data_IF_088233808173
#
_entry.id   IF_088233808173
#
_cell.length_a   1.000
_cell.length_b   1.000
_cell.length_c   1.000
_cell.angle_alpha   90.00
_cell.angle_beta   90.00
_cell.angle_gamma   90.00
#
_symmetry.space_group_name_H-M   'P 1'
#
loop_
_entity.id
_entity.type
_entity.pdbx_description
1 polymer ?
#
# COMPACT_ATOMS: atom_id res chain seq x y z
N UNK A 1 -28.77 -18.18 -5.02
CA UNK A 1 -28.45 -16.92 -5.80
C UNK A 1 -28.22 -16.52 -7.40
N UNK A 2 -28.48 -15.62 -7.70
CA UNK A 2 -29.02 -15.58 -8.76
C UNK A 2 -28.02 -15.61 -9.82
N UNK A 3 -28.34 -16.24 -11.00
CA UNK A 3 -27.60 -17.01 -12.19
C UNK A 3 -27.50 -15.77 -13.36
N UNK A 4 -28.61 -14.31 -13.07
CA UNK A 4 -28.67 -13.70 -14.42
C UNK A 4 -27.62 -13.03 -14.88
N UNK A 5 -26.08 -13.32 -14.94
CA UNK A 5 -24.87 -12.45 -15.20
C UNK A 5 -25.40 -13.08 -16.90
N UNK A 6 -25.13 -11.69 -18.18
CA UNK A 6 -25.42 -12.26 -19.37
C UNK A 6 -24.12 -13.36 -19.59
N UNK A 7 -24.15 -14.00 -20.81
CA UNK A 7 -23.18 -15.04 -21.58
C UNK A 7 -21.79 -13.85 -21.62
N UNK A 8 -21.95 -13.29 -21.95
CA UNK A 8 -20.90 -12.37 -22.50
C UNK A 8 -20.12 -11.79 -21.01
N UNK A 9 -20.33 -11.55 -20.13
CA UNK A 9 -19.80 -10.89 -18.67
C UNK A 9 -19.00 -12.16 -17.30
N UNK A 10 -19.85 -13.52 -18.02
CA UNK A 10 -19.33 -14.64 -17.48
C UNK A 10 -18.21 -15.30 -18.35
N UNK A 11 -17.80 -15.10 -19.59
CA UNK A 11 -16.92 -15.13 -20.71
C UNK A 11 -16.27 -14.10 -20.15
N UNK A 12 -16.56 -13.14 -20.21
CA UNK A 12 -15.25 -12.22 -19.69
C UNK A 12 -14.40 -12.46 -18.50
N UNK A 13 -15.04 -12.73 -17.54
CA UNK A 13 -14.31 -13.01 -16.29
C UNK A 13 -13.54 -14.46 -16.09
N UNK A 14 -14.13 -15.14 -16.92
CA UNK A 14 -13.63 -16.50 -17.29
C UNK A 14 -11.86 -16.39 -17.73
N UNK A 15 -12.12 -15.81 -19.04
CA UNK A 15 -10.78 -14.96 -19.45
C UNK A 15 -9.68 -14.16 -18.48
N UNK A 16 -10.23 -13.44 -17.94
CA UNK A 16 -9.74 -12.88 -16.74
C UNK A 16 -9.01 -12.96 -15.47
N UNK A 17 -9.70 -14.16 -15.32
CA UNK A 17 -9.57 -15.55 -14.68
C UNK A 17 -8.02 -16.49 -14.93
N UNK A 18 -8.48 -16.69 -16.18
CA UNK A 18 -7.20 -17.67 -17.00
C UNK A 18 -5.93 -16.64 -16.74
N UNK A 19 -6.01 -15.12 -17.03
CA UNK A 19 -5.07 -14.66 -17.11
C UNK A 19 -4.35 -14.27 -15.77
N UNK A 20 -5.17 -13.90 -14.99
CA UNK A 20 -4.71 -14.31 -13.74
C UNK A 20 -3.78 -15.51 -13.07
N UNK A 21 -4.39 -17.16 -13.64
CA UNK A 21 -3.28 -18.36 -12.63
C UNK A 21 -2.34 -17.97 -13.72
N UNK A 22 -1.87 -17.65 -15.47
CA UNK A 22 -0.86 -17.51 -15.93
C UNK A 22 0.05 -16.40 -15.52
N UNK A 23 0.03 -15.33 -15.29
CA UNK A 23 0.71 -14.37 -14.20
C UNK A 23 1.02 -14.91 -12.59
N UNK A 24 0.35 -15.90 -12.03
CA UNK A 24 0.98 -16.35 -10.79
C UNK A 24 1.79 -17.63 -10.91
N UNK A 25 1.44 -18.01 -12.56
CA UNK A 25 2.50 -19.38 -12.98
C UNK A 25 3.77 -19.33 -13.78
N UNK A 26 3.65 -17.32 -13.18
CA UNK A 26 5.12 -17.15 -14.16
C UNK A 26 5.18 -17.67 -15.58
N UNK A 27 4.09 -17.72 -16.37
CA UNK A 27 4.34 -17.35 -17.54
C UNK A 27 3.90 -16.30 -18.48
N UNK A 28 3.56 -15.25 -18.21
CA UNK A 28 3.55 -13.97 -18.40
C UNK A 28 3.92 -13.17 -17.47
N UNK A 29 4.79 -11.66 -18.10
CA UNK A 29 5.44 -10.81 -17.53
C UNK A 29 4.61 -9.70 -17.05
N UNK A 30 4.47 -8.78 -16.03
CA UNK A 30 3.07 -8.28 -15.42
C UNK A 30 4.09 -6.87 -14.89
N UNK A 31 3.63 -5.14 -14.89
CA UNK A 31 4.19 -4.56 -13.93
C UNK A 31 2.65 -4.72 -12.97
N UNK A 32 3.60 -4.35 -11.60
CA UNK A 32 1.99 -3.95 -10.71
C UNK A 32 2.59 -3.11 -10.20
N UNK A 33 1.13 -2.35 -10.47
CA UNK A 33 1.45 -0.14 -9.82
C UNK A 33 0.46 -0.65 -8.48
N UNK A 34 1.46 -0.30 -7.39
CA UNK A 34 0.84 0.20 -6.18
C UNK A 34 0.66 1.47 -5.87
N UNK A 35 -0.78 1.98 -5.77
CA UNK A 35 -0.56 3.52 -5.36
C UNK A 35 -1.60 3.20 -3.91
N UNK A 36 -0.57 4.10 -2.93
CA UNK A 36 -1.11 3.96 -1.97
C UNK A 36 -0.74 5.58 -1.34
N UNK A 37 -1.97 6.33 -1.09
CA UNK A 37 -1.44 7.84 -0.79
C UNK A 37 -1.10 7.95 0.58
N UNK A 38 -1.61 7.28 1.55
CA UNK A 38 -1.15 6.82 3.18
C UNK A 38 0.25 6.50 3.40
N UNK A 39 0.74 5.70 2.37
CA UNK A 39 2.58 5.66 2.41
C UNK A 39 2.78 3.95 3.02
N UNK A 40 1.52 3.41 3.36
CA UNK A 40 1.59 2.26 4.08
C UNK A 40 1.90 0.57 3.69
N UNK A 41 1.84 1.04 2.27
CA UNK A 41 2.39 -0.48 1.75
C UNK A 41 3.50 -0.60 1.17
N UNK A 42 3.51 -1.92 1.83
CA UNK A 42 5.78 -2.43 1.41
C UNK A 42 5.79 -3.32 0.57
N UNK A 43 6.48 -3.16 -0.23
CA UNK A 43 6.97 -4.03 -0.76
C UNK A 43 8.49 -4.89 -0.47
N UNK A 44 8.80 -5.72 -0.06
CA UNK A 44 10.14 -6.25 -0.13
C UNK A 44 11.28 -6.14 -1.12
N UNK A 45 12.46 -5.58 -1.18
CA UNK A 45 13.57 -5.49 -2.03
C UNK A 45 14.47 -6.91 -1.64
N UNK A 46 14.69 -7.94 -2.61
CA UNK A 46 15.31 -8.73 -2.76
C UNK A 46 16.93 -8.65 -2.78
N UNK A 47 17.17 -7.63 -3.42
CA UNK A 47 18.46 -7.41 -3.38
C UNK A 47 19.00 -6.21 -2.57
N UNK A 48 17.94 -5.80 -1.39
CA UNK A 48 18.78 -4.89 -0.19
C UNK A 48 19.86 -5.27 0.47
N UNK A 49 20.80 -4.67 0.65
CA UNK A 49 20.73 -3.10 0.36
C UNK A 49 20.99 -2.22 -0.66
N UNK A 50 20.87 -3.10 -2.02
CA UNK A 50 21.24 -2.82 -3.39
C UNK A 50 20.12 -2.31 -3.86
N UNK A 51 20.16 -1.53 -5.16
CA UNK A 51 18.72 -1.32 -5.33
C UNK A 51 18.71 -2.16 -6.99
N UNK A 52 16.85 -2.58 -6.51
CA UNK A 52 16.61 -3.58 -7.27
C UNK A 52 15.88 -3.07 -8.67
N UNK A 53 16.32 -3.17 -9.48
CA UNK A 53 16.26 -2.60 -11.40
C UNK A 53 14.54 -2.63 -11.74
N UNK A 54 13.94 -3.66 -10.87
CA UNK A 54 12.34 -4.22 -11.10
C UNK A 54 11.85 -3.78 -10.49
N UNK A 55 11.66 -3.15 -9.37
CA UNK A 55 11.30 -2.16 -8.24
C UNK A 55 11.29 -0.39 -8.16
N UNK A 56 10.14 0.43 -8.85
CA UNK A 56 10.34 1.75 -8.72
C UNK A 56 9.23 2.00 -7.47
N UNK A 57 10.03 2.63 -6.62
CA UNK A 57 9.48 3.75 -6.16
C UNK A 57 9.38 5.62 -5.99
N UNK A 58 8.10 5.85 -5.83
CA UNK A 58 7.77 7.24 -6.53
C UNK A 58 7.09 7.50 -5.27
N UNK A 59 7.37 8.60 -4.57
CA UNK A 59 6.50 9.49 -3.67
C UNK A 59 5.81 10.96 -4.32
N UNK A 60 4.64 11.10 -3.88
CA UNK A 60 3.83 11.91 -4.47
C UNK A 60 3.65 12.79 -2.94
N UNK A 61 2.56 14.15 -3.49
CA UNK A 61 2.08 14.86 -2.42
C UNK A 61 0.72 14.87 -2.54
N UNK A 62 -0.07 14.10 -1.70
CA UNK A 62 -1.28 13.58 -1.53
C UNK A 62 -2.44 14.90 -2.12
N UNK A 63 -3.49 14.71 -2.77
CA UNK A 63 -4.61 15.49 -3.33
C UNK A 63 -5.33 16.01 -2.20
N UNK A 64 -5.72 16.79 -2.53
CA UNK A 64 -6.89 17.65 -1.55
C UNK A 64 -8.09 16.13 -0.84
N UNK A 65 -8.90 15.36 -2.30
CA UNK A 65 -9.59 14.50 -2.04
C UNK A 65 -8.83 13.38 -1.37
N UNK A 66 -7.66 13.02 -1.84
CA UNK A 66 -6.88 11.86 -1.02
C UNK A 66 -6.97 12.44 0.62
N UNK A 67 -6.65 13.83 1.02
CA UNK A 67 -6.82 14.19 2.00
C UNK A 67 -7.84 13.56 2.91
N UNK A 68 -8.95 13.90 2.26
CA UNK A 68 -10.20 13.64 2.84
C UNK A 68 -11.13 12.01 3.01
N UNK A 69 -10.87 11.72 2.16
CA UNK A 69 -10.67 10.20 2.17
C UNK A 69 -10.14 9.77 3.57
N UNK A 70 -8.87 10.43 3.55
CA UNK A 70 -8.21 9.87 4.83
C UNK A 70 -8.42 10.34 6.14
N UNK A 71 -9.24 11.10 5.91
CA UNK A 71 -9.68 12.25 7.19
C UNK A 71 -8.82 13.36 8.02
N UNK A 72 -7.71 13.75 6.79
CA UNK A 72 -6.55 14.64 7.13
C UNK A 72 -7.29 16.13 6.99
N UNK A 73 -8.19 16.37 5.87
CA UNK A 73 -8.22 17.83 6.21
C UNK A 73 -8.85 18.62 7.42
N UNK A 74 -9.97 17.66 7.85
CA UNK A 74 -10.90 18.36 9.25
C UNK A 74 -9.66 17.84 10.35
N UNK A 75 -8.87 17.43 10.42
CA UNK A 75 -7.44 16.97 11.63
C UNK A 75 -7.04 18.02 12.25
N UNK A 76 -7.50 18.79 13.65
CA UNK A 76 -7.49 19.50 14.56
C UNK A 76 -5.72 19.13 14.69
N UNK A 77 -5.23 20.39 14.58
CA UNK A 77 -3.38 20.17 14.85
C UNK A 77 -3.45 21.05 16.31
N UNK A 78 -3.24 22.34 16.37
CA UNK A 78 -3.70 22.99 17.44
C UNK A 78 -3.94 22.34 18.85
N UNK A 79 -3.24 23.45 19.85
CA UNK A 79 -3.24 22.82 21.05
C UNK A 79 -2.80 21.58 21.39
N UNK A 80 -2.22 20.78 21.06
CA UNK A 80 -1.10 19.76 21.23
C UNK A 80 -0.25 19.52 21.80
N UNK A 81 0.22 21.04 21.57
CA UNK A 81 1.47 21.43 22.47
C UNK A 81 1.67 21.53 23.94
N UNK A 82 0.79 21.75 24.56
CA UNK A 82 0.43 21.62 25.71
C UNK A 82 0.92 20.27 26.59
N UNK A 83 0.47 19.03 25.41
CA UNK A 83 0.78 17.71 26.38
C UNK A 83 1.87 17.18 26.96
N UNK A 84 2.08 17.04 28.06
CA UNK A 84 3.45 16.95 28.51
C UNK A 84 4.19 15.58 27.88
N UNK A 85 5.39 15.69 27.55
CA UNK A 85 6.12 15.05 26.35
C UNK A 85 6.36 14.31 27.51
N UNK A 86 5.96 12.81 27.83
CA UNK A 86 6.33 11.49 28.63
C UNK A 86 7.82 11.53 28.06
N UNK A 87 8.22 11.86 29.24
CA UNK A 87 10.00 11.60 28.74
C UNK A 87 10.12 9.80 29.11
N UNK A 88 10.26 9.12 28.13
CA UNK A 88 11.05 7.60 27.64
C UNK A 88 12.15 7.61 28.97
N UNK A 89 12.21 7.06 30.04
CA UNK A 89 13.02 6.99 31.46
C UNK A 89 14.22 5.92 30.53
N UNK A 90 15.52 6.60 30.44
CA UNK A 90 16.46 5.59 29.37
C UNK A 90 16.52 4.42 30.63
N UNK A 91 16.47 2.89 29.62
CA UNK A 91 17.09 1.43 30.08
C UNK A 91 17.86 1.75 30.67
N UNK A 92 18.35 1.44 32.05
CA UNK A 92 20.07 1.10 32.49
C UNK A 92 20.86 0.04 31.86
N UNK A 93 21.48 0.53 31.25
CA UNK A 93 22.00 -0.88 30.98
C UNK A 93 22.80 -1.17 31.85
N UNK A 94 21.88 -3.37 31.92
CA UNK A 94 22.83 -4.04 33.04
C UNK A 94 24.45 -4.17 32.52
N UNK A 95 25.51 -3.88 32.55
CA UNK A 95 26.21 -3.99 32.47
C UNK A 95 27.41 -5.46 33.03
N UNK A 96 27.31 -6.65 32.09
CA UNK A 96 28.03 -7.73 32.14
C UNK A 96 29.33 -7.65 32.16
#
# INVERSE_FOLDING_TARGET
MGDSARSNERSQIATFLDQFEDILAMKRVVTLVLDDPAGNSYIQSLSAPLEDPRLVKEFYERTFDQNEELGLNDMKVENYEELETVKEEAEEEVKK
#
